data_IF_057811375995
#
_entry.id   IF_057811375995
#
_cell.length_a   1.000
_cell.length_b   1.000
_cell.length_c   1.000
_cell.angle_alpha   90.00
_cell.angle_beta   90.00
_cell.angle_gamma   90.00
#
_symmetry.space_group_name_H-M   'P 1'
#
loop_
_entity.id
_entity.type
_entity.pdbx_description
1 polymer ?
2 non-polymer ?
3 water ?
#
# COMPACT_ATOMS: atom_id res chain seq x y z
N UNK A 1 13.92 10.37 -18.60
CA UNK A 1 12.82 10.71 -17.65
C UNK A 1 13.30 11.28 -16.33
N UNK A 2 13.69 10.38 -15.40
CA UNK A 2 13.86 10.74 -13.99
C UNK A 2 15.14 10.17 -13.41
N UNK A 3 15.74 10.95 -12.53
CA UNK A 3 16.92 10.56 -11.79
C UNK A 3 16.49 10.21 -10.37
N UNK A 4 17.04 9.13 -9.85
CA UNK A 4 16.44 8.45 -8.73
C UNK A 4 17.47 7.89 -7.81
N UNK A 5 17.24 8.04 -6.52
CA UNK A 5 18.11 7.43 -5.52
C UNK A 5 17.29 6.47 -4.71
N UNK A 6 17.98 5.62 -3.95
CA UNK A 6 17.34 4.62 -3.12
C UNK A 6 17.99 4.59 -1.77
N UNK A 7 17.19 4.50 -0.72
CA UNK A 7 17.71 4.43 0.63
C UNK A 7 17.31 3.10 1.25
N UNK A 8 18.25 2.45 1.94
CA UNK A 8 18.08 1.05 2.39
C UNK A 8 18.28 0.09 1.23
N UNK A 9 18.98 0.57 0.18
CA UNK A 9 19.19 -0.13 -1.11
C UNK A 9 19.86 -1.52 -1.05
N UNK A 10 20.47 -1.81 0.10
CA UNK A 10 20.85 -3.16 0.47
C UNK A 10 19.96 -3.64 1.62
N UNK A 11 18.79 -4.11 1.22
CA UNK A 11 18.02 -5.08 1.95
C UNK A 11 17.63 -6.02 0.83
N UNK A 12 16.89 -7.07 1.16
CA UNK A 12 16.19 -7.92 0.16
C UNK A 12 15.48 -6.99 -0.85
N UNK A 13 14.73 -6.10 -0.21
CA UNK A 13 13.81 -5.18 -0.81
C UNK A 13 14.55 -4.25 -1.74
N UNK A 14 15.63 -3.65 -1.22
CA UNK A 14 16.45 -2.72 -1.99
C UNK A 14 16.76 -3.23 -3.38
N UNK A 15 17.41 -4.39 -3.42
CA UNK A 15 17.94 -5.00 -4.65
C UNK A 15 16.91 -5.06 -5.77
N UNK A 16 15.73 -5.55 -5.38
CA UNK A 16 14.65 -5.70 -6.33
C UNK A 16 14.28 -4.35 -6.95
N UNK A 17 14.37 -3.30 -6.17
CA UNK A 17 13.97 -1.98 -6.64
C UNK A 17 15.08 -1.40 -7.49
N UNK A 18 16.30 -1.51 -6.98
CA UNK A 18 17.50 -1.15 -7.72
C UNK A 18 17.31 -1.62 -9.16
N UNK A 19 17.17 -2.93 -9.30
CA UNK A 19 17.10 -3.56 -10.60
C UNK A 19 15.98 -2.95 -11.41
N UNK A 20 14.80 -2.93 -10.81
CA UNK A 20 13.61 -2.41 -11.47
C UNK A 20 13.85 -1.05 -12.13
N UNK A 21 14.72 -0.25 -11.54
CA UNK A 21 15.06 1.07 -12.12
C UNK A 21 15.89 0.94 -13.40
N UNK A 22 17.01 0.23 -13.26
CA UNK A 22 17.94 -0.01 -14.34
C UNK A 22 17.12 -0.55 -15.48
N UNK A 23 16.58 -1.74 -15.28
CA UNK A 23 15.71 -2.37 -16.23
C UNK A 23 14.78 -1.36 -16.90
N UNK A 24 14.17 -0.46 -16.13
CA UNK A 24 13.30 0.52 -16.74
C UNK A 24 14.08 1.36 -17.73
N UNK A 25 13.48 1.55 -18.90
CA UNK A 25 13.95 2.55 -19.85
C UNK A 25 14.06 3.96 -19.25
N UNK A 26 12.96 4.49 -18.68
CA UNK A 26 12.86 5.95 -18.44
C UNK A 26 13.33 6.43 -17.06
N UNK A 27 14.17 5.65 -16.40
CA UNK A 27 14.54 6.01 -15.04
C UNK A 27 16.01 5.78 -14.87
N UNK A 28 16.76 6.85 -14.64
CA UNK A 28 18.20 6.71 -14.42
C UNK A 28 18.42 6.53 -12.91
N UNK A 29 19.13 5.47 -12.54
CA UNK A 29 19.46 5.16 -11.16
C UNK A 29 20.68 5.92 -10.75
N UNK A 30 20.52 6.85 -9.85
CA UNK A 30 21.53 7.86 -9.62
C UNK A 30 22.23 7.77 -8.23
N UNK A 31 21.82 6.87 -7.33
CA UNK A 31 22.52 6.66 -6.04
C UNK A 31 22.19 5.33 -5.36
N UNK A 32 22.64 5.18 -4.12
CA UNK A 32 22.44 3.98 -3.30
C UNK A 32 22.92 4.41 -1.94
N UNK A 33 22.30 3.97 -0.86
CA UNK A 33 22.71 4.32 0.50
C UNK A 33 22.61 3.12 1.43
N UNK A 34 23.65 2.91 2.26
CA UNK A 34 23.73 1.74 3.17
C UNK A 34 22.53 1.64 4.09
N UNK A 35 22.50 2.51 5.08
CA UNK A 35 21.25 3.01 5.70
C UNK A 35 21.53 4.48 6.11
N UNK A 36 22.40 4.68 7.11
CA UNK A 36 22.66 6.02 7.67
C UNK A 36 23.85 6.82 7.02
N UNK A 37 24.38 6.37 5.87
CA UNK A 37 25.52 7.06 5.18
C UNK A 37 25.11 8.44 4.60
N UNK A 38 26.03 9.20 4.03
CA UNK A 38 25.78 10.65 3.87
C UNK A 38 24.89 11.06 2.67
N UNK A 39 23.81 11.74 3.03
CA UNK A 39 22.69 12.01 2.13
C UNK A 39 23.11 13.01 1.08
N UNK A 40 23.87 14.03 1.49
CA UNK A 40 24.53 14.96 0.58
C UNK A 40 24.59 14.39 -0.82
N UNK A 41 25.20 13.22 -0.87
CA UNK A 41 25.40 12.46 -2.07
C UNK A 41 24.26 12.50 -3.09
N UNK A 42 23.03 12.62 -2.63
CA UNK A 42 21.89 12.77 -3.54
C UNK A 42 22.00 14.00 -4.38
N UNK A 43 22.41 15.10 -3.74
CA UNK A 43 22.41 16.40 -4.40
C UNK A 43 23.58 16.47 -5.33
N UNK A 44 24.75 16.08 -4.80
CA UNK A 44 25.95 15.88 -5.61
C UNK A 44 25.60 15.20 -6.94
N UNK A 45 24.82 14.11 -6.85
CA UNK A 45 24.37 13.34 -8.00
C UNK A 45 23.09 13.85 -8.70
N UNK A 46 22.37 14.76 -8.06
CA UNK A 46 21.28 15.51 -8.70
C UNK A 46 20.04 14.64 -8.90
N UNK A 47 19.56 14.06 -7.80
CA UNK A 47 18.41 13.13 -7.81
C UNK A 47 17.13 13.90 -7.77
N UNK A 48 16.13 13.51 -8.55
CA UNK A 48 14.84 14.20 -8.60
C UNK A 48 13.79 13.59 -7.63
N UNK A 49 13.99 12.30 -7.30
CA UNK A 49 13.02 11.50 -6.56
C UNK A 49 13.73 10.36 -5.83
N UNK A 50 13.33 10.10 -4.59
CA UNK A 50 13.87 8.95 -3.89
C UNK A 50 12.86 7.96 -3.40
N UNK A 51 13.36 6.75 -3.21
CA UNK A 51 12.58 5.65 -2.78
C UNK A 51 13.21 5.26 -1.49
N UNK A 52 12.41 5.15 -0.46
CA UNK A 52 12.95 4.99 0.87
C UNK A 52 12.35 3.81 1.59
N UNK A 53 13.24 2.99 2.15
CA UNK A 53 12.87 1.88 3.01
C UNK A 53 13.63 1.81 4.36
N UNK A 54 14.03 2.96 4.88
CA UNK A 54 14.87 2.99 6.07
C UNK A 54 14.10 2.73 7.38
N UNK A 55 14.77 2.05 8.30
CA UNK A 55 14.30 1.96 9.70
C UNK A 55 13.56 3.24 10.09
N UNK A 56 12.38 3.09 10.67
CA UNK A 56 11.60 4.26 11.06
C UNK A 56 12.31 5.24 11.95
N UNK A 57 13.43 4.85 12.55
CA UNK A 57 14.27 5.82 13.24
C UNK A 57 14.85 6.83 12.29
N UNK A 58 15.54 6.36 11.26
CA UNK A 58 16.14 7.26 10.27
C UNK A 58 15.12 8.08 9.47
N UNK A 59 13.97 7.45 9.16
CA UNK A 59 13.20 7.85 7.99
C UNK A 59 12.86 9.31 7.99
N UNK A 60 12.45 9.77 9.16
CA UNK A 60 11.97 11.12 9.29
C UNK A 60 13.01 12.17 8.97
N UNK A 61 14.25 11.84 9.31
CA UNK A 61 15.38 12.68 9.03
C UNK A 61 15.61 12.82 7.54
N UNK A 62 15.83 11.70 6.87
CA UNK A 62 16.03 11.72 5.41
C UNK A 62 14.88 12.45 4.74
N UNK A 63 13.69 12.20 5.25
CA UNK A 63 12.55 12.91 4.72
C UNK A 63 12.77 14.39 4.75
N UNK A 64 12.96 14.95 5.95
CA UNK A 64 13.19 16.40 6.13
C UNK A 64 14.21 16.85 5.09
N UNK A 65 15.35 16.19 5.09
CA UNK A 65 16.40 16.49 4.16
C UNK A 65 15.97 16.53 2.73
N UNK A 66 15.29 15.48 2.30
CA UNK A 66 14.86 15.40 0.92
C UNK A 66 13.97 16.53 0.57
N UNK A 67 13.03 16.81 1.45
CA UNK A 67 12.11 17.88 1.19
C UNK A 67 12.86 19.18 1.12
N UNK A 68 13.74 19.41 2.09
CA UNK A 68 14.51 20.64 2.10
C UNK A 68 15.25 20.89 0.83
N UNK A 69 15.86 19.87 0.25
CA UNK A 69 16.56 20.08 -0.98
C UNK A 69 15.68 19.74 -2.16
N UNK A 70 14.39 20.05 -2.08
CA UNK A 70 13.46 19.82 -3.18
C UNK A 70 13.26 18.44 -3.79
N UNK A 71 13.74 17.37 -3.15
CA UNK A 71 13.62 16.05 -3.74
C UNK A 71 12.34 15.44 -3.23
N UNK A 72 11.57 14.85 -4.14
CA UNK A 72 10.35 14.17 -3.76
C UNK A 72 10.67 12.75 -3.39
N UNK A 73 9.74 12.15 -2.65
CA UNK A 73 10.01 10.84 -2.02
C UNK A 73 8.82 9.91 -1.97
N UNK A 74 9.14 8.66 -2.28
CA UNK A 74 8.21 7.58 -2.26
C UNK A 74 8.61 6.66 -1.12
N UNK A 75 7.77 6.65 -0.10
CA UNK A 75 8.09 5.98 1.14
C UNK A 75 7.22 4.76 1.31
N UNK A 76 7.85 3.63 1.61
CA UNK A 76 7.16 2.42 2.03
C UNK A 76 7.56 1.91 3.40
N UNK A 77 8.39 2.70 4.08
CA UNK A 77 8.67 2.47 5.47
C UNK A 77 7.36 2.57 6.27
N UNK A 78 7.23 1.69 7.26
CA UNK A 78 6.07 1.68 8.14
C UNK A 78 6.29 2.67 9.27
N UNK A 79 5.26 2.84 10.07
CA UNK A 79 5.38 3.60 11.31
C UNK A 79 5.21 5.06 11.04
N UNK A 80 3.95 5.44 10.88
CA UNK A 80 3.57 6.79 10.59
C UNK A 80 2.29 7.15 11.33
N UNK A 81 2.40 7.28 12.66
CA UNK A 81 1.30 7.85 13.46
C UNK A 81 0.94 9.18 12.88
N UNK A 82 -0.21 9.69 13.27
CA UNK A 82 -0.68 10.96 12.71
C UNK A 82 0.19 12.11 13.17
N UNK A 83 1.01 11.87 14.20
CA UNK A 83 2.05 12.81 14.62
C UNK A 83 3.09 13.00 13.53
N UNK A 84 3.58 11.86 13.08
CA UNK A 84 4.53 11.80 12.01
C UNK A 84 4.00 12.33 10.70
N UNK A 85 2.77 12.02 10.38
CA UNK A 85 2.13 12.67 9.23
C UNK A 85 2.10 14.15 9.45
N UNK A 86 1.81 14.57 10.66
CA UNK A 86 1.67 15.99 10.94
C UNK A 86 3.04 16.68 10.80
N UNK A 87 4.09 15.97 11.19
CA UNK A 87 5.44 16.49 10.99
C UNK A 87 5.67 16.82 9.54
N UNK A 88 5.31 15.87 8.72
CA UNK A 88 5.60 15.94 7.32
C UNK A 88 4.76 16.99 6.66
N UNK A 89 3.47 16.92 6.87
CA UNK A 89 2.63 17.99 6.46
C UNK A 89 3.29 19.36 6.68
N UNK A 90 3.82 19.55 7.90
CA UNK A 90 4.46 20.81 8.34
C UNK A 90 5.72 21.15 7.52
N UNK A 91 6.57 20.15 7.31
CA UNK A 91 7.72 20.25 6.43
C UNK A 91 7.37 20.80 5.06
N UNK A 92 6.13 20.60 4.63
CA UNK A 92 5.80 20.77 3.23
C UNK A 92 5.03 22.01 2.92
N UNK A 93 4.86 22.94 3.85
CA UNK A 93 3.99 24.08 3.55
C UNK A 93 4.59 25.08 2.56
N UNK A 94 3.78 25.50 1.59
CA UNK A 94 4.21 26.38 0.52
C UNK A 94 5.51 25.91 -0.09
N UNK A 95 5.46 24.77 -0.76
CA UNK A 95 6.56 24.35 -1.64
C UNK A 95 6.00 24.13 -3.05
N UNK A 96 4.91 23.36 -3.13
CA UNK A 96 4.19 22.97 -4.40
C UNK A 96 5.09 22.65 -5.60
N UNK A 97 6.33 22.23 -5.31
CA UNK A 97 7.27 21.73 -6.30
C UNK A 97 7.94 20.48 -5.78
N UNK A 98 7.25 19.80 -4.86
CA UNK A 98 7.80 18.63 -4.17
C UNK A 98 6.68 17.86 -3.47
N UNK A 99 6.81 16.54 -3.47
CA UNK A 99 5.80 15.67 -2.93
C UNK A 99 6.37 14.56 -2.08
N UNK A 100 5.48 13.97 -1.31
CA UNK A 100 5.77 12.75 -0.59
C UNK A 100 4.61 11.86 -0.85
N UNK A 101 4.89 10.57 -0.86
CA UNK A 101 3.84 9.59 -0.93
C UNK A 101 4.20 8.54 0.03
N UNK A 102 3.20 8.22 0.84
CA UNK A 102 3.32 7.16 1.79
C UNK A 102 2.34 6.06 1.52
N UNK A 103 2.88 4.93 1.11
CA UNK A 103 2.06 3.88 0.67
C UNK A 103 2.25 2.77 1.66
N UNK A 104 1.25 2.59 2.52
CA UNK A 104 1.29 1.40 3.38
C UNK A 104 1.19 0.09 2.58
N UNK A 105 0.73 0.17 1.33
CA UNK A 105 0.82 -0.95 0.42
C UNK A 105 1.16 -0.53 -1.01
N UNK A 106 2.07 -1.29 -1.63
CA UNK A 106 2.52 -1.06 -2.99
C UNK A 106 2.17 -2.18 -3.98
N UNK A 107 1.44 -3.16 -3.50
CA UNK A 107 0.95 -4.23 -4.34
C UNK A 107 -0.29 -3.74 -5.12
N UNK A 108 -0.09 -3.37 -6.37
CA UNK A 108 -1.10 -2.67 -7.14
C UNK A 108 -2.37 -3.46 -7.14
N UNK A 109 -2.20 -4.75 -7.42
CA UNK A 109 -3.29 -5.69 -7.38
C UNK A 109 -4.06 -5.55 -6.10
N UNK A 110 -3.34 -5.69 -4.97
CA UNK A 110 -3.91 -5.41 -3.66
C UNK A 110 -4.54 -4.04 -3.53
N UNK A 111 -3.83 -3.02 -3.94
CA UNK A 111 -4.40 -1.72 -3.83
C UNK A 111 -5.71 -1.67 -4.62
N UNK A 112 -5.62 -1.97 -5.92
CA UNK A 112 -6.80 -1.92 -6.81
C UNK A 112 -8.01 -2.66 -6.30
N UNK A 113 -7.73 -3.82 -5.75
CA UNK A 113 -8.68 -4.64 -5.04
C UNK A 113 -9.35 -3.90 -3.93
N UNK A 114 -8.58 -3.36 -2.97
CA UNK A 114 -9.10 -2.43 -1.95
C UNK A 114 -10.02 -1.47 -2.63
N UNK A 115 -9.50 -0.76 -3.62
CA UNK A 115 -10.24 0.31 -4.30
C UNK A 115 -11.56 -0.15 -4.86
N UNK A 116 -11.51 -1.16 -5.73
CA UNK A 116 -12.70 -1.58 -6.41
C UNK A 116 -13.76 -2.08 -5.44
N UNK A 117 -13.34 -2.74 -4.38
CA UNK A 117 -14.28 -3.27 -3.44
C UNK A 117 -15.11 -2.18 -2.82
N UNK A 118 -14.49 -1.03 -2.62
CA UNK A 118 -15.17 0.09 -2.01
C UNK A 118 -16.23 0.56 -2.97
N UNK A 119 -15.82 0.69 -4.24
CA UNK A 119 -16.72 1.11 -5.31
C UNK A 119 -17.90 0.18 -5.54
N UNK A 120 -17.67 -1.11 -5.42
CA UNK A 120 -18.68 -2.15 -5.65
C UNK A 120 -19.67 -2.36 -4.53
N UNK A 121 -19.25 -2.06 -3.32
CA UNK A 121 -19.97 -2.54 -2.15
C UNK A 121 -21.42 -2.08 -2.07
N UNK A 122 -21.69 -0.89 -2.61
CA UNK A 122 -23.02 -0.32 -2.50
C UNK A 122 -24.05 -1.07 -3.32
N UNK A 123 -23.62 -1.93 -4.23
CA UNK A 123 -24.57 -2.62 -5.04
C UNK A 123 -24.89 -4.01 -4.61
N UNK A 124 -24.20 -4.56 -3.63
CA UNK A 124 -24.46 -5.95 -3.31
C UNK A 124 -24.84 -6.16 -1.88
N UNK A 125 -25.89 -6.94 -1.68
CA UNK A 125 -26.43 -7.13 -0.35
C UNK A 125 -25.41 -7.91 0.47
N UNK A 126 -24.82 -8.94 -0.13
CA UNK A 126 -23.85 -9.74 0.57
C UNK A 126 -22.50 -9.30 0.15
N UNK A 127 -21.56 -9.45 1.09
CA UNK A 127 -20.12 -9.26 0.81
C UNK A 127 -19.21 -9.91 1.86
N UNK A 128 -18.33 -10.82 1.45
CA UNK A 128 -17.40 -11.42 2.40
C UNK A 128 -15.97 -11.37 1.87
N UNK A 129 -15.05 -11.68 2.76
CA UNK A 129 -13.63 -11.66 2.43
C UNK A 129 -12.94 -12.91 2.87
N UNK A 130 -11.99 -13.33 2.02
CA UNK A 130 -11.18 -14.47 2.24
C UNK A 130 -9.78 -14.18 1.83
N UNK A 131 -8.89 -14.60 2.68
CA UNK A 131 -7.54 -14.18 2.67
C UNK A 131 -6.78 -15.46 2.83
N UNK A 132 -5.68 -15.60 2.10
CA UNK A 132 -4.86 -16.81 2.15
C UNK A 132 -3.41 -16.51 1.99
N UNK A 133 -2.63 -17.26 2.75
CA UNK A 133 -1.25 -16.94 3.06
C UNK A 133 -0.51 -18.15 3.52
N UNK A 134 0.78 -18.24 3.20
CA UNK A 134 1.65 -19.27 3.75
C UNK A 134 1.49 -19.45 5.27
N UNK A 135 1.78 -20.63 5.79
CA UNK A 135 1.43 -20.95 7.15
C UNK A 135 2.30 -20.31 8.26
N UNK A 136 3.58 -20.06 7.96
CA UNK A 136 4.52 -19.22 8.76
C UNK A 136 3.89 -17.90 9.34
N UNK A 137 2.81 -17.40 8.74
CA UNK A 137 2.31 -16.08 9.01
C UNK A 137 1.72 -15.92 10.38
N UNK A 138 2.12 -14.81 10.97
CA UNK A 138 2.02 -14.52 12.40
C UNK A 138 0.66 -14.10 12.95
N UNK A 139 -0.24 -13.75 12.07
CA UNK A 139 -1.39 -12.94 12.45
C UNK A 139 -2.52 -13.21 11.48
N UNK A 140 -3.74 -13.26 11.98
CA UNK A 140 -4.88 -13.59 11.14
C UNK A 140 -6.09 -12.85 11.63
N UNK A 141 -6.75 -12.07 10.78
CA UNK A 141 -6.45 -11.97 9.36
C UNK A 141 -5.35 -11.01 9.00
N UNK A 142 -4.89 -11.08 7.77
CA UNK A 142 -3.85 -10.20 7.35
C UNK A 142 -4.35 -8.80 7.59
N UNK A 143 -3.41 -7.87 7.75
CA UNK A 143 -3.73 -6.45 7.80
C UNK A 143 -4.57 -6.03 6.61
N UNK A 144 -4.08 -6.37 5.42
CA UNK A 144 -4.72 -6.06 4.13
C UNK A 144 -6.16 -6.52 4.14
N UNK A 145 -6.40 -7.77 4.44
CA UNK A 145 -7.76 -8.24 4.64
C UNK A 145 -8.59 -7.29 5.49
N UNK A 146 -8.05 -6.94 6.64
CA UNK A 146 -8.84 -6.16 7.59
C UNK A 146 -9.18 -4.81 7.01
N UNK A 147 -8.21 -4.19 6.36
CA UNK A 147 -8.42 -2.91 5.76
C UNK A 147 -9.50 -3.04 4.72
N UNK A 148 -9.41 -4.08 3.91
CA UNK A 148 -10.39 -4.27 2.86
C UNK A 148 -11.75 -4.19 3.49
N UNK A 149 -11.94 -4.95 4.55
CA UNK A 149 -13.25 -5.12 5.05
C UNK A 149 -13.76 -3.81 5.58
N UNK A 150 -12.88 -3.03 6.20
CA UNK A 150 -13.30 -1.78 6.82
C UNK A 150 -13.77 -0.86 5.77
N UNK A 151 -12.98 -0.76 4.73
CA UNK A 151 -13.35 0.01 3.57
C UNK A 151 -14.66 -0.35 2.92
N UNK A 152 -14.94 -1.64 2.86
CA UNK A 152 -16.25 -2.10 2.43
C UNK A 152 -17.30 -1.60 3.40
N UNK A 153 -17.03 -1.77 4.67
CA UNK A 153 -18.01 -1.42 5.68
C UNK A 153 -18.35 0.07 5.61
N UNK A 154 -17.31 0.85 5.36
CA UNK A 154 -17.46 2.25 5.14
C UNK A 154 -18.42 2.52 4.03
N UNK A 155 -18.07 2.02 2.87
CA UNK A 155 -18.86 2.30 1.70
C UNK A 155 -20.34 1.97 1.91
N UNK A 156 -20.63 1.03 2.79
CA UNK A 156 -21.98 0.64 3.09
C UNK A 156 -22.66 1.53 4.07
N UNK A 157 -21.93 1.95 5.11
CA UNK A 157 -22.51 2.79 6.18
C UNK A 157 -22.94 4.10 5.55
N UNK A 158 -21.97 4.75 4.89
CA UNK A 158 -22.19 5.77 3.85
C UNK A 158 -23.11 5.09 2.89
N UNK A 159 -23.87 5.79 2.08
CA UNK A 159 -24.81 5.06 1.21
C UNK A 159 -25.58 3.99 2.05
N UNK A 160 -26.23 4.45 3.10
CA UNK A 160 -26.74 3.65 4.20
C UNK A 160 -27.37 2.35 3.86
N UNK A 161 -26.66 1.28 4.19
CA UNK A 161 -27.13 -0.08 4.00
C UNK A 161 -27.46 -0.75 5.34
N UNK A 162 -28.13 -1.89 5.25
CA UNK A 162 -28.45 -2.72 6.41
C UNK A 162 -27.25 -3.62 6.76
N UNK A 163 -27.48 -4.62 7.62
CA UNK A 163 -26.57 -5.77 7.76
C UNK A 163 -27.07 -6.78 6.76
N UNK A 164 -26.27 -7.82 6.59
CA UNK A 164 -26.47 -8.67 5.44
C UNK A 164 -27.26 -9.91 5.80
N UNK A 165 -27.90 -10.53 4.79
CA UNK A 165 -28.71 -11.71 5.03
C UNK A 165 -27.89 -12.91 5.49
N UNK A 166 -28.33 -13.53 6.59
CA UNK A 166 -27.69 -14.73 7.12
C UNK A 166 -28.65 -15.42 8.10
N UNK A 167 -29.42 -16.36 7.60
CA UNK A 167 -30.39 -17.09 8.41
C UNK A 167 -29.78 -18.24 9.21
N UNK A 168 -28.59 -18.03 9.78
CA UNK A 168 -27.86 -19.09 10.43
C UNK A 168 -28.37 -19.19 11.84
N UNK A 169 -29.05 -20.29 12.09
CA UNK A 169 -29.52 -20.66 13.40
C UNK A 169 -28.26 -21.17 14.04
N UNK A 170 -27.93 -20.59 15.19
CA UNK A 170 -26.71 -20.88 15.95
C UNK A 170 -25.58 -21.61 15.18
N UNK A 171 -24.71 -20.83 14.53
CA UNK A 171 -23.58 -21.37 13.76
C UNK A 171 -22.51 -21.90 14.67
N UNK A 172 -21.60 -22.65 14.10
CA UNK A 172 -20.53 -23.30 14.86
C UNK A 172 -19.48 -22.25 15.06
N UNK A 173 -18.77 -22.24 16.19
CA UNK A 173 -17.70 -21.24 16.39
C UNK A 173 -16.70 -21.27 15.27
N UNK A 174 -16.18 -20.10 14.93
CA UNK A 174 -15.19 -19.98 13.86
C UNK A 174 -15.75 -19.96 12.46
N UNK A 175 -16.90 -20.59 12.26
CA UNK A 175 -17.32 -20.98 10.93
C UNK A 175 -17.71 -19.84 10.00
N UNK A 176 -18.01 -18.67 10.55
CA UNK A 176 -18.44 -17.55 9.71
C UNK A 176 -17.44 -16.43 9.76
N UNK A 177 -16.20 -16.79 10.07
CA UNK A 177 -15.08 -15.87 9.96
C UNK A 177 -15.14 -14.84 11.05
N UNK A 178 -14.26 -13.86 10.98
CA UNK A 178 -14.17 -12.84 12.00
C UNK A 178 -14.98 -11.72 11.52
N UNK A 179 -15.82 -11.14 12.39
CA UNK A 179 -16.55 -9.97 11.99
C UNK A 179 -15.67 -8.74 12.08
N UNK A 180 -15.75 -7.93 11.03
CA UNK A 180 -14.91 -6.76 10.86
C UNK A 180 -15.80 -5.67 10.33
N UNK A 181 -16.36 -4.90 11.25
CA UNK A 181 -17.34 -3.89 10.93
C UNK A 181 -18.40 -4.59 10.14
N UNK A 182 -18.89 -5.71 10.69
CA UNK A 182 -19.93 -6.50 10.05
C UNK A 182 -19.55 -7.27 8.79
N UNK A 183 -18.27 -7.32 8.43
CA UNK A 183 -17.81 -8.06 7.26
C UNK A 183 -17.06 -9.30 7.67
N UNK A 184 -17.56 -10.47 7.31
CA UNK A 184 -16.89 -11.72 7.53
C UNK A 184 -15.60 -11.79 6.76
N UNK A 185 -14.57 -12.23 7.45
CA UNK A 185 -13.23 -12.32 6.91
C UNK A 185 -12.65 -13.67 7.31
N UNK A 186 -12.23 -14.45 6.31
CA UNK A 186 -11.75 -15.80 6.51
C UNK A 186 -10.28 -15.89 6.15
N UNK A 187 -9.54 -16.55 7.03
CA UNK A 187 -8.12 -16.57 6.96
C UNK A 187 -7.72 -18.01 6.82
N UNK A 188 -6.92 -18.23 5.79
CA UNK A 188 -6.54 -19.53 5.38
C UNK A 188 -5.05 -19.58 5.29
N UNK A 189 -4.47 -20.58 5.95
CA UNK A 189 -3.03 -20.70 6.04
C UNK A 189 -2.71 -21.96 5.31
N UNK A 190 -1.92 -21.87 4.28
CA UNK A 190 -1.81 -22.99 3.39
C UNK A 190 -0.38 -23.05 2.86
N UNK A 191 0.28 -24.12 3.25
CA UNK A 191 1.58 -24.44 2.76
C UNK A 191 1.60 -24.38 1.23
N UNK A 192 2.62 -23.78 0.65
CA UNK A 192 2.70 -23.64 -0.79
C UNK A 192 2.25 -22.30 -1.31
N UNK A 193 1.26 -21.74 -0.65
CA UNK A 193 0.74 -20.41 -1.00
C UNK A 193 1.66 -19.33 -0.47
N UNK A 194 1.40 -18.10 -0.91
CA UNK A 194 2.19 -16.91 -0.64
C UNK A 194 1.28 -15.88 -0.04
N UNK A 195 0.57 -15.12 -0.86
CA UNK A 195 -0.32 -14.10 -0.31
C UNK A 195 -1.41 -13.72 -1.28
N UNK A 196 -2.66 -13.82 -0.82
CA UNK A 196 -3.80 -13.79 -1.68
C UNK A 196 -5.02 -13.32 -0.94
N UNK A 197 -5.82 -12.52 -1.65
CA UNK A 197 -7.12 -12.05 -1.20
C UNK A 197 -8.13 -12.32 -2.23
N UNK A 198 -9.37 -12.21 -1.82
CA UNK A 198 -10.49 -12.65 -2.58
C UNK A 198 -11.71 -12.03 -1.91
N UNK A 199 -12.40 -11.17 -2.63
CA UNK A 199 -13.52 -10.45 -2.09
C UNK A 199 -14.76 -10.81 -2.89
N UNK A 200 -15.74 -11.39 -2.22
CA UNK A 200 -16.97 -11.81 -2.88
C UNK A 200 -18.15 -10.91 -2.51
N UNK A 201 -18.90 -10.54 -3.54
CA UNK A 201 -20.09 -9.72 -3.48
C UNK A 201 -21.29 -10.46 -4.07
N UNK A 202 -22.44 -10.33 -3.41
CA UNK A 202 -23.61 -11.15 -3.72
C UNK A 202 -24.88 -10.33 -3.86
N UNK A 203 -25.64 -10.66 -4.89
CA UNK A 203 -26.94 -10.04 -5.17
C UNK A 203 -27.67 -11.11 -5.83
N UNK A 204 -28.97 -10.87 -5.95
CA UNK A 204 -29.89 -11.62 -6.77
C UNK A 204 -29.25 -12.10 -8.04
N UNK A 205 -29.20 -13.41 -8.17
CA UNK A 205 -28.78 -14.03 -9.39
C UNK A 205 -27.30 -14.06 -9.67
N UNK A 206 -26.47 -13.37 -8.88
CA UNK A 206 -25.09 -13.15 -9.32
C UNK A 206 -24.10 -12.84 -8.24
N UNK A 207 -22.84 -12.93 -8.65
CA UNK A 207 -21.74 -12.54 -7.82
C UNK A 207 -20.71 -11.85 -8.63
N UNK A 208 -19.90 -11.10 -7.90
CA UNK A 208 -18.72 -10.51 -8.38
C UNK A 208 -17.60 -10.86 -7.41
N UNK A 209 -16.53 -11.46 -7.94
CA UNK A 209 -15.38 -11.73 -7.14
C UNK A 209 -14.22 -11.00 -7.72
N UNK A 210 -13.45 -10.37 -6.83
CA UNK A 210 -12.23 -9.70 -7.13
C UNK A 210 -11.17 -10.39 -6.31
N UNK A 211 -10.15 -10.91 -6.96
CA UNK A 211 -9.15 -11.63 -6.24
C UNK A 211 -7.79 -11.26 -6.72
N UNK A 212 -6.96 -10.97 -5.71
CA UNK A 212 -5.59 -10.60 -5.90
C UNK A 212 -4.73 -11.76 -5.44
N UNK A 213 -3.61 -11.93 -6.13
CA UNK A 213 -2.68 -13.03 -5.91
C UNK A 213 -1.30 -12.50 -6.14
N UNK A 214 -0.48 -12.67 -5.13
CA UNK A 214 0.93 -12.43 -5.18
C UNK A 214 1.57 -13.79 -5.23
N UNK A 215 2.46 -13.94 -6.20
CA UNK A 215 3.18 -15.16 -6.41
C UNK A 215 4.54 -15.09 -5.78
N UNK A 216 4.93 -13.95 -5.23
CA UNK A 216 6.34 -13.64 -5.10
C UNK A 216 6.56 -12.38 -4.27
N UNK A 217 7.48 -12.46 -3.30
CA UNK A 217 7.77 -11.36 -2.37
C UNK A 217 8.00 -9.98 -3.04
N UNK A 218 8.27 -9.91 -4.34
CA UNK A 218 8.61 -8.63 -4.98
C UNK A 218 7.48 -7.85 -5.69
N UNK A 219 6.23 -8.11 -5.36
CA UNK A 219 5.10 -7.46 -6.04
C UNK A 219 4.96 -5.96 -5.76
N UNK A 220 5.68 -5.49 -4.77
CA UNK A 220 5.67 -4.07 -4.46
C UNK A 220 6.25 -3.17 -5.55
N UNK A 221 7.10 -3.71 -6.42
CA UNK A 221 7.91 -2.86 -7.29
C UNK A 221 7.11 -2.05 -8.30
N UNK A 222 6.18 -2.68 -9.01
CA UNK A 222 5.26 -1.91 -9.87
C UNK A 222 4.57 -0.74 -9.16
N UNK A 223 4.14 -0.98 -7.92
CA UNK A 223 3.71 0.08 -7.00
C UNK A 223 4.70 1.17 -6.99
N UNK A 224 5.89 0.83 -6.58
CA UNK A 224 6.86 1.87 -6.36
C UNK A 224 7.12 2.74 -7.60
N UNK A 225 7.05 2.14 -8.77
CA UNK A 225 7.34 2.91 -9.98
C UNK A 225 6.18 3.75 -10.34
N UNK A 226 4.99 3.27 -10.20
CA UNK A 226 3.84 4.14 -10.34
C UNK A 226 4.02 5.41 -9.48
N UNK A 227 4.58 5.21 -8.28
CA UNK A 227 4.86 6.31 -7.39
C UNK A 227 5.82 7.21 -8.07
N UNK A 228 7.01 6.69 -8.31
CA UNK A 228 8.10 7.48 -8.87
C UNK A 228 7.71 8.21 -10.17
N UNK A 229 7.03 7.54 -11.07
CA UNK A 229 6.65 8.11 -12.35
C UNK A 229 5.60 9.17 -12.19
N UNK A 230 5.09 9.45 -11.00
CA UNK A 230 3.94 10.39 -10.87
C UNK A 230 3.95 11.36 -9.73
N UNK A 231 4.80 11.12 -8.75
CA UNK A 231 4.91 11.98 -7.59
C UNK A 231 5.10 13.39 -8.09
N UNK A 232 5.89 13.45 -9.18
CA UNK A 232 6.15 14.67 -9.94
C UNK A 232 4.90 15.50 -10.24
N UNK A 233 3.69 14.97 -10.09
CA UNK A 233 2.49 15.72 -10.32
C UNK A 233 1.54 15.53 -9.18
N UNK A 234 2.08 15.44 -7.97
CA UNK A 234 1.28 15.30 -6.77
C UNK A 234 2.15 15.89 -5.72
N UNK A 235 2.28 17.21 -5.75
CA UNK A 235 3.07 17.82 -4.72
C UNK A 235 2.33 17.71 -3.41
N UNK A 236 3.04 18.00 -2.34
CA UNK A 236 2.48 17.79 -1.01
C UNK A 236 2.53 16.33 -0.56
N UNK A 237 1.69 16.00 0.41
CA UNK A 237 1.75 14.69 1.02
C UNK A 237 0.55 13.89 0.63
N UNK A 238 0.80 12.67 0.23
CA UNK A 238 -0.28 11.77 -0.07
C UNK A 238 -0.02 10.51 0.66
N UNK A 239 -1.12 9.89 1.10
CA UNK A 239 -1.05 8.60 1.75
C UNK A 239 -1.96 7.61 1.01
N UNK A 240 -1.34 6.58 0.44
CA UNK A 240 -2.05 5.55 -0.27
C UNK A 240 -1.83 5.75 -1.75
N UNK A 241 -1.20 4.78 -2.40
CA UNK A 241 -1.17 4.67 -3.86
C UNK A 241 -2.49 4.87 -4.58
N UNK A 242 -3.59 4.41 -3.98
CA UNK A 242 -4.92 4.60 -4.56
C UNK A 242 -5.05 5.97 -5.21
N UNK A 243 -4.49 6.99 -4.55
CA UNK A 243 -4.61 8.36 -4.98
C UNK A 243 -3.78 8.68 -6.20
N UNK A 244 -2.61 8.07 -6.34
CA UNK A 244 -1.82 8.22 -7.55
C UNK A 244 -2.45 7.57 -8.77
N UNK A 245 -3.36 6.62 -8.59
CA UNK A 245 -3.91 5.85 -9.72
C UNK A 245 -4.91 6.59 -10.57
N UNK A 246 -5.41 7.71 -10.08
CA UNK A 246 -6.28 8.56 -10.88
C UNK A 246 -7.57 7.81 -11.11
N UNK A 247 -8.24 7.50 -9.99
CA UNK A 247 -9.57 6.88 -9.98
C UNK A 247 -10.43 7.53 -8.92
X LIG B 1 -0.43 -7.94 5.54
X LIG B 1 0.90 -7.37 5.87
X LIG B 1 -0.95 -8.38 6.84
X LIG B 1 -0.43 -9.02 4.49
X LIG B 1 -1.28 -6.82 5.11
X LIG C 1 3.87 -12.27 6.20
X LIG C 1 2.81 -12.31 7.20
X LIG C 1 4.55 -10.97 6.38
X LIG C 1 4.84 -13.36 6.52
X LIG C 1 3.26 -12.39 4.83
#
# INVERSE_FOLDING_TARGET
>A
GIKVGVLGAKGRVGQTIVAAVNESDDLELVAEIGVDDDLSLLVDNGAEVVVDFTTPNAVMGNLEFCINNGISAVVGTTGFDDARLEQVRDWLEGKDNVGVLIAPNFAISAVLTMVFSKQAARFFESAEVIELHHPNKLDAPSGTAIHTAQGIAAARKEAGMDAQPDATEQALEGSRGASVDGIPVHAVRMSGMVAHEQVIFGTQGQTLTIKQDSYDRNSFAPGVLVGVRNIAQHPGLVVGLEHYLGL
>B hetero
1 SO4 S O1 O2 O3 O4
>C hetero
1 SO4 S O1 O2 O3 O4
#
